data_IF_780096470691
#
_entry.id   IF_780096470691
#
_cell.length_a   1.000
_cell.length_b   1.000
_cell.length_c   1.000
_cell.angle_alpha   90.00
_cell.angle_beta   90.00
_cell.angle_gamma   90.00
#
_symmetry.space_group_name_H-M   'P 1'
#
loop_
_entity.id
_entity.type
_entity.pdbx_description
1 polymer ?
#
# COMPACT_ATOMS: atom_id res chain seq x y z
N UNK A 1 11.73 -15.09 3.44
CA UNK A 1 10.43 -14.64 2.99
C UNK A 1 10.85 -13.36 2.53
N UNK A 2 11.07 -12.82 1.11
CA UNK A 2 11.06 -11.15 1.24
C UNK A 2 10.14 -10.64 1.54
N UNK A 3 9.95 -9.57 2.88
CA UNK A 3 9.08 -8.45 2.83
C UNK A 3 8.70 -7.20 1.72
N UNK A 4 8.35 -7.41 0.47
CA UNK A 4 7.37 -6.51 -0.69
C UNK A 4 6.28 -6.73 -0.75
N UNK A 5 5.98 -5.33 -0.81
CA UNK A 5 4.32 -4.83 -0.84
C UNK A 5 4.35 -3.97 -1.97
N UNK A 6 3.07 -4.20 -2.64
CA UNK A 6 2.71 -2.84 -3.43
C UNK A 6 1.49 -2.26 -2.23
N UNK A 7 1.94 -0.82 -2.38
CA UNK A 7 1.38 0.11 -1.26
C UNK A 7 0.34 1.08 -3.06
N UNK A 8 -1.15 1.60 -2.43
CA UNK A 8 -1.46 2.63 -3.10
C UNK A 8 -2.34 3.09 -1.92
N UNK A 9 -2.56 4.49 -2.00
CA UNK A 9 -3.75 5.31 -1.22
C UNK A 9 -4.83 5.98 -1.98
N UNK A 10 -5.84 5.94 -1.36
CA UNK A 10 -7.07 6.50 -1.77
C UNK A 10 -6.59 8.12 -2.45
N UNK A 11 -7.29 8.40 -3.39
CA UNK A 11 -7.25 9.73 -4.13
C UNK A 11 -5.32 9.78 -4.39
N UNK A 12 -4.88 8.65 -4.44
CA UNK A 12 -3.33 8.99 -5.31
C UNK A 12 -3.58 7.33 -6.89
N UNK A 13 -3.08 8.00 -7.76
CA UNK A 13 -3.28 7.15 -9.27
C UNK A 13 -2.36 6.51 -8.65
N UNK A 14 -1.08 6.22 -8.34
CA UNK A 14 0.33 5.79 -8.09
C UNK A 14 0.16 4.92 -7.17
N UNK A 15 1.00 3.79 -7.56
CA UNK A 15 1.12 2.53 -6.83
C UNK A 15 2.69 2.73 -6.51
N UNK A 16 3.22 2.12 -5.13
CA UNK A 16 4.53 2.14 -4.61
C UNK A 16 4.67 0.21 -4.68
N UNK A 17 6.11 -0.10 -4.78
CA UNK A 17 6.43 -1.67 -4.34
C UNK A 17 7.55 -0.95 -2.91
N UNK A 18 7.35 -1.30 -1.83
CA UNK A 18 7.39 -1.37 -0.99
C UNK A 18 8.47 -2.58 -0.81
N UNK A 19 9.86 -2.24 -0.19
CA UNK A 19 10.71 -3.59 0.05
C UNK A 19 11.31 -3.01 1.54
N UNK A 20 10.77 -3.79 3.01
CA UNK A 20 11.03 -3.85 3.88
C UNK A 20 12.19 -4.42 3.95
N UNK A 21 12.82 -4.84 3.34
CA UNK A 21 14.31 -5.89 3.71
C UNK A 21 14.98 -4.54 3.45
N UNK A 22 14.95 -4.60 1.86
CA UNK A 22 16.13 -3.06 1.81
C UNK A 22 15.70 -1.75 1.80
N UNK A 23 14.59 -1.49 2.41
CA UNK A 23 14.12 -0.20 3.22
C UNK A 23 13.72 0.88 2.41
N UNK A 24 13.47 0.71 1.48
CA UNK A 24 12.81 1.24 -0.05
C UNK A 24 11.62 1.46 -0.44
N UNK A 25 11.03 2.65 -1.02
CA UNK A 25 9.80 2.99 -1.44
C UNK A 25 9.89 2.95 -2.75
N UNK A 26 9.61 2.92 -3.60
CA UNK A 26 9.75 2.96 -5.18
C UNK A 26 8.20 3.27 -5.87
N UNK A 27 7.85 4.25 -6.31
CA UNK A 27 6.72 4.51 -7.63
C UNK A 27 6.60 3.40 -9.00
N UNK A 28 5.48 3.33 -9.13
CA UNK A 28 5.19 2.14 -10.28
C UNK A 28 4.53 2.89 -10.93
N UNK A 29 5.65 3.15 -12.31
CA UNK A 29 5.45 3.96 -13.33
C UNK A 29 4.53 3.11 -14.53
N UNK A 30 4.34 2.17 -14.28
CA UNK A 30 3.52 1.42 -15.47
C UNK A 30 3.06 0.30 -14.93
N UNK A 31 2.15 0.00 -14.50
CA UNK A 31 0.89 -1.08 -13.79
C UNK A 31 0.31 -2.18 -14.91
N UNK A 32 0.64 -2.75 -15.65
CA UNK A 32 0.20 -3.85 -16.61
C UNK A 32 -0.36 -4.86 -16.15
N UNK A 33 -1.63 -5.61 -16.67
CA UNK A 33 -2.33 -6.93 -16.81
C UNK A 33 -3.22 -6.49 -15.42
N UNK A 34 -3.18 -7.74 -14.21
CA UNK A 34 -3.79 -7.95 -13.54
C UNK A 34 -3.67 -6.85 -12.00
N UNK A 35 -2.33 -6.06 -12.15
CA UNK A 35 -1.92 -5.15 -11.21
C UNK A 35 -2.74 -3.94 -11.63
N UNK A 36 -2.94 -3.59 -13.03
CA UNK A 36 -3.93 -2.38 -13.29
C UNK A 36 -5.54 -2.82 -13.37
N UNK A 37 -5.94 -3.98 -13.85
CA UNK A 37 -7.45 -4.15 -12.76
C UNK A 37 -7.63 -4.26 -11.46
N UNK A 38 -7.01 -4.43 -10.74
CA UNK A 38 -6.41 -3.78 -9.03
C UNK A 38 -6.31 -2.80 -8.61
N UNK A 39 -5.37 -1.94 -9.59
CA UNK A 39 -5.80 -0.10 -9.24
C UNK A 39 -6.94 0.57 -9.70
N UNK A 40 -7.95 0.09 -10.98
CA UNK A 40 -8.70 0.19 -11.29
C UNK A 40 -9.67 -0.13 -10.53
N UNK A 41 -9.87 -1.01 -9.31
CA UNK A 41 -10.88 -1.60 -8.21
C UNK A 41 -10.97 -0.64 -7.09
N UNK A 42 -9.42 -0.30 -6.64
CA UNK A 42 -8.71 0.67 -5.64
C UNK A 42 -9.74 2.35 -6.39
N UNK A 43 -9.53 2.65 -6.93
CA UNK A 43 -9.89 3.92 -7.68
C UNK A 43 -11.26 4.25 -7.96
N UNK A 44 -12.43 2.61 -7.28
CA UNK A 44 -13.58 2.22 -7.67
C UNK A 44 -14.06 2.62 -6.18
N UNK A 45 -12.79 2.82 -4.72
CA UNK A 45 -13.14 2.59 -3.48
C UNK A 45 -13.07 1.24 -3.14
N UNK A 46 -12.82 0.50 -3.94
CA UNK A 46 -12.07 -0.81 -3.40
C UNK A 46 -11.12 -1.12 -2.70
N UNK A 47 -10.66 -2.43 -1.85
CA UNK A 47 -9.39 -2.54 -1.25
C UNK A 47 -9.53 -3.90 -1.63
N UNK A 48 -7.41 -4.03 -2.22
CA UNK A 48 -6.95 -5.70 -2.77
C UNK A 48 -5.79 -5.57 -1.64
N UNK A 49 -6.51 -7.01 -1.15
CA UNK A 49 -5.29 -7.31 0.08
C UNK A 49 -5.42 -8.77 -0.49
N UNK A 50 -3.50 -8.93 -0.42
CA UNK A 50 -3.29 -10.42 -0.97
C UNK A 50 -1.88 -10.81 0.25
N UNK A 51 -2.14 -12.06 0.58
CA UNK A 51 -0.66 -12.18 1.88
C UNK A 51 -0.61 -11.47 2.28
N UNK A 52 -1.33 -10.22 2.81
CA UNK A 52 -0.89 -9.81 4.28
C UNK A 52 -2.00 -9.52 5.26
N UNK A 53 -2.04 -9.70 6.20
CA UNK A 53 -2.92 -9.94 7.52
C UNK A 53 -2.62 -8.30 7.64
N UNK A 54 -2.11 -7.48 8.33
CA UNK A 54 -2.27 -6.30 8.19
C UNK A 54 -1.62 -5.35 7.63
N UNK A 55 -2.77 -4.43 7.18
CA UNK A 55 -2.54 -3.25 6.21
C UNK A 55 -3.33 -1.95 6.71
N UNK A 56 -2.53 -1.04 7.30
CA UNK A 56 -3.27 0.44 7.85
C UNK A 56 -2.77 1.47 7.31
N UNK A 57 -3.24 2.11 6.50
CA UNK A 57 -2.67 3.48 6.20
C UNK A 57 -2.58 4.37 7.00
N UNK A 58 -1.59 5.10 7.93
CA UNK A 58 -1.19 6.25 8.61
C UNK A 58 -0.74 7.59 7.66
N UNK A 59 -1.11 8.33 8.31
CA UNK A 59 -1.30 9.80 8.15
C UNK A 59 0.50 10.40 8.26
N UNK A 60 1.01 9.59 9.55
CA UNK A 60 2.04 9.73 10.03
C UNK A 60 2.89 8.57 10.76
N UNK A 61 4.13 8.72 10.78
CA UNK A 61 4.76 7.31 11.52
C UNK A 61 4.70 7.55 12.81
N UNK A 62 4.52 9.35 13.32
CA UNK A 62 3.95 9.57 14.60
C UNK A 62 2.86 8.94 15.78
N UNK A 63 1.64 8.95 14.58
CA UNK A 63 0.44 8.42 14.60
C UNK A 63 0.57 6.91 15.09
N UNK A 64 1.18 6.54 15.11
CA UNK A 64 1.25 4.63 15.50
C UNK A 64 2.03 5.02 16.96
N UNK A 65 3.21 5.78 17.05
CA UNK A 65 3.11 5.58 18.86
C UNK A 65 2.26 6.98 19.51
N UNK A 66 1.19 7.20 19.14
CA UNK A 66 0.16 8.05 19.23
C UNK A 66 -0.93 6.89 19.92
N UNK A 67 -0.77 5.54 20.29
CA UNK A 67 -2.15 4.97 20.18
C UNK A 67 -3.05 4.69 19.02
N UNK A 68 -2.88 4.08 17.53
CA UNK A 68 -3.40 4.59 16.31
C UNK A 68 -4.83 3.79 16.78
N UNK A 69 -4.52 2.72 17.37
CA UNK A 69 -6.13 1.52 17.50
C UNK A 69 -6.32 1.79 19.40
N UNK A 70 -5.92 2.77 20.19
CA UNK A 70 -6.65 2.84 21.47
C UNK A 70 -7.46 3.70 21.49
N UNK A 71 -8.52 3.53 21.19
CA UNK A 71 -9.77 3.94 20.96
C UNK A 71 -10.36 3.79 22.70
#
# INVERSE_FOLDING_TARGET
>A
MSKVVIIGFPGDPTLYVADIDAGTVMPISNVTGALASASQLRGSGGVVVKNVDFAVAIASAASVSAGLFDT
#
